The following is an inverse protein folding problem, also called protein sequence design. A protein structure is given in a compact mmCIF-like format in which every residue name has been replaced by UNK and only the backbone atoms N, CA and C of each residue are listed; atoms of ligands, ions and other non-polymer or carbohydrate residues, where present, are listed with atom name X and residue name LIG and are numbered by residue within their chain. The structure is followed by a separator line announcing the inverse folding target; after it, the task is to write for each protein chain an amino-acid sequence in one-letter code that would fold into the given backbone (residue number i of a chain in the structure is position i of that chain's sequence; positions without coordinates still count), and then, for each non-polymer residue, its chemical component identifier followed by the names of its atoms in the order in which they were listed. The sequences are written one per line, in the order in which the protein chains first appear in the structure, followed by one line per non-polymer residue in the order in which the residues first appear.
data_IF_464683003438
#
_entry.id   IF_464683003438
#
_cell.length_a   1.000
_cell.length_b   1.000
_cell.length_c   1.000
_cell.angle_alpha   90.00
_cell.angle_beta   90.00
_cell.angle_gamma   90.00
#
_symmetry.space_group_name_H-M   'P 1'
#
loop_
_entity.id
_entity.type
_entity.pdbx_description
1 polymer ?
#
# COMPACT_ATOMS: atom_id res chain seq x y z
N UNK A 1 28.55 14.03 26.15
CA UNK A 1 27.41 14.82 25.62
C UNK A 1 26.74 13.46 24.60
N UNK A 2 27.29 12.84 23.25
CA UNK A 2 26.87 12.29 22.61
C UNK A 2 26.17 11.01 22.95
N UNK A 3 27.43 10.63 24.17
CA UNK A 3 27.51 9.25 24.91
C UNK A 3 25.67 9.06 25.98
N UNK A 4 25.39 10.11 26.12
CA UNK A 4 23.98 10.37 26.86
C UNK A 4 22.87 10.61 26.33
N UNK A 5 23.23 10.98 25.18
CA UNK A 5 21.96 11.45 24.50
C UNK A 5 21.40 9.87 23.70
N UNK A 6 22.81 9.08 23.43
CA UNK A 6 22.47 7.83 22.67
C UNK A 6 21.37 6.37 23.79
N UNK A 7 22.01 6.91 25.03
CA UNK A 7 21.51 6.05 26.45
C UNK A 7 20.04 6.35 26.41
N UNK A 8 19.43 7.75 26.13
CA UNK A 8 18.21 8.05 26.24
C UNK A 8 17.42 7.52 25.03
N UNK A 9 17.81 7.22 23.98
CA UNK A 9 17.37 6.43 22.69
C UNK A 9 17.00 5.02 22.97
N UNK A 10 18.11 4.44 23.26
CA UNK A 10 17.90 2.93 23.80
C UNK A 10 17.03 2.71 24.76
N UNK A 11 16.73 3.64 25.58
CA UNK A 11 15.84 3.29 26.65
C UNK A 11 14.21 3.93 26.35
N UNK A 12 14.20 4.36 25.36
CA UNK A 12 13.03 4.86 24.51
C UNK A 12 12.52 3.84 23.62
N UNK A 13 13.29 2.96 23.27
CA UNK A 13 13.15 1.75 22.15
C UNK A 13 13.49 1.68 21.07
N UNK A 14 14.40 3.14 20.70
CA UNK A 14 14.38 3.87 19.52
C UNK A 14 15.19 2.77 18.58
N UNK A 15 16.18 2.32 19.47
CA UNK A 15 17.60 1.97 19.36
C UNK A 15 17.57 0.28 19.49
N UNK A 16 17.41 -0.93 18.88
CA UNK A 16 17.87 -2.20 19.24
C UNK A 16 19.14 -2.72 18.50
N UNK A 17 20.50 -2.76 19.27
CA UNK A 17 21.69 -3.06 18.81
C UNK A 17 21.71 -4.60 18.87
N UNK A 18 21.93 -5.09 17.67
CA UNK A 18 22.81 -6.53 17.69
C UNK A 18 24.41 -6.80 18.35
N UNK A 19 24.88 -7.78 18.80
CA UNK A 19 26.08 -7.21 19.45
C UNK A 19 26.97 -8.00 17.91
N UNK A 20 27.55 -7.34 17.21
CA UNK A 20 28.44 -8.11 16.40
C UNK A 20 29.83 -7.28 16.57
N UNK A 21 30.92 -7.35 16.80
CA UNK A 21 32.19 -7.32 17.15
C UNK A 21 33.20 -6.60 16.82
N UNK A 22 33.62 -5.72 17.56
CA UNK A 22 35.45 -5.04 17.15
C UNK A 22 36.35 -5.14 16.27
N UNK A 23 36.24 -4.06 15.41
CA UNK A 23 37.73 -3.50 15.46
C UNK A 23 37.36 -2.07 14.85
N UNK A 24 37.80 -1.06 15.19
CA UNK A 24 37.87 0.66 14.81
C UNK A 24 37.45 0.59 13.49
N UNK A 25 35.98 1.37 12.96
CA UNK A 25 36.49 1.98 12.01
C UNK A 25 34.55 1.79 11.47
N UNK A 26 33.78 3.23 11.97
CA UNK A 26 32.79 3.24 11.12
C UNK A 26 31.26 3.06 11.55
N UNK A 27 30.57 3.77 12.32
CA UNK A 27 29.14 4.04 13.15
C UNK A 27 28.06 3.79 11.93
N UNK A 28 28.48 2.94 10.68
CA UNK A 28 27.51 3.63 9.88
C UNK A 28 26.46 2.26 9.30
N UNK A 29 27.03 1.20 10.44
CA UNK A 29 26.03 -0.36 9.98
C UNK A 29 24.93 -0.55 10.70
N UNK A 30 24.84 -0.09 12.00
CA UNK A 30 23.62 -0.49 12.48
C UNK A 30 22.00 0.56 11.87
N UNK A 31 22.45 1.58 11.88
CA UNK A 31 20.80 2.43 11.20
C UNK A 31 20.33 2.42 9.68
N UNK A 32 21.91 1.76 8.99
CA UNK A 32 21.08 1.75 7.89
C UNK A 32 20.61 0.29 7.58
N UNK A 33 20.81 -0.66 8.54
CA UNK A 33 20.42 -1.97 8.43
C UNK A 33 19.15 -2.19 8.88
N UNK A 34 18.82 -1.30 10.03
CA UNK A 34 17.66 -1.06 10.79
C UNK A 34 16.68 -0.24 10.21
N UNK A 35 16.99 0.56 9.35
CA UNK A 35 15.88 1.57 8.08
C UNK A 35 16.04 0.66 6.96
N UNK A 36 16.38 -0.51 6.30
CA UNK A 36 16.40 -1.25 5.63
C UNK A 36 15.17 -1.90 6.17
N UNK A 37 15.42 -2.12 6.91
CA UNK A 37 14.33 -3.58 7.51
C UNK A 37 12.58 -2.82 7.74
N UNK A 38 13.21 -1.87 8.23
CA UNK A 38 11.54 -1.06 8.67
C UNK A 38 10.84 -0.66 7.43
N UNK A 39 12.26 -0.12 6.25
CA UNK A 39 11.72 0.20 4.97
C UNK A 39 10.79 -1.22 4.27
N UNK A 40 11.48 -2.39 4.30
CA UNK A 40 11.32 -3.74 3.92
C UNK A 40 9.73 -3.90 4.35
N UNK A 41 9.51 -3.78 5.72
CA UNK A 41 8.61 -3.99 6.52
C UNK A 41 7.55 -3.15 5.79
N UNK A 42 7.24 -2.24 5.89
CA UNK A 42 6.33 -1.35 5.47
C UNK A 42 5.82 -1.47 3.95
N UNK A 43 6.63 -1.95 2.89
CA UNK A 43 6.43 -2.33 1.62
C UNK A 43 5.52 -3.47 1.43
N UNK A 44 5.67 -4.73 2.70
CA UNK A 44 5.26 -6.08 2.95
C UNK A 44 3.86 -5.82 3.43
N UNK A 45 3.66 -4.66 4.55
CA UNK A 45 2.69 -4.27 4.83
C UNK A 45 1.35 -3.36 3.93
N UNK A 46 2.07 -2.76 3.20
CA UNK A 46 1.15 -2.47 2.39
C UNK A 46 0.87 -2.60 0.98
N UNK A 47 2.22 -3.79 0.65
CA UNK A 47 1.60 -5.01 -0.30
C UNK A 47 0.25 -6.13 0.12
N UNK A 48 0.45 -5.94 1.32
CA UNK A 48 -0.23 -7.29 1.83
C UNK A 48 -1.95 -6.37 1.85
N UNK A 49 -1.83 -5.34 2.14
CA UNK A 49 -3.11 -4.22 2.51
C UNK A 49 -3.75 -4.37 0.82
N UNK A 50 -2.64 -3.76 0.18
CA UNK A 50 -3.22 -3.71 -1.42
C UNK A 50 -4.25 -4.85 -1.58
N UNK A 51 -3.13 -6.15 -1.39
CA UNK A 51 -4.31 -7.37 -1.94
C UNK A 51 -5.33 -7.59 -1.47
N UNK A 52 -5.43 -7.33 0.28
CA UNK A 52 -6.82 -7.53 1.05
C UNK A 52 -7.92 -6.72 0.35
N UNK A 53 -7.22 -5.48 0.13
CA UNK A 53 -8.55 -4.41 -0.72
C UNK A 53 -9.07 -4.70 -1.83
N UNK A 54 -8.13 -4.82 -2.39
CA UNK A 54 -8.21 -5.87 -3.91
C UNK A 54 -9.21 -6.94 -3.75
N UNK A 55 -8.95 -7.74 -2.57
CA UNK A 55 -10.12 -8.57 -3.32
C UNK A 55 -11.29 -8.27 -2.23
N UNK A 56 -11.50 -7.52 -1.05
CA UNK A 56 -12.57 -6.56 -1.02
C UNK A 56 -13.62 -5.83 -2.07
N UNK A 57 -12.66 -5.55 -2.88
CA UNK A 57 -13.66 -4.50 -4.17
C UNK A 57 -14.05 -5.80 -4.85
N UNK A 58 -13.00 -6.86 -5.45
CA UNK A 58 -13.64 -7.54 -6.24
C UNK A 58 -14.51 -8.81 -5.85
N UNK A 59 -14.84 -8.90 -4.38
CA UNK A 59 -15.71 -10.08 -4.29
C UNK A 59 -16.68 -9.05 -3.89
N UNK A 60 -16.88 -7.62 -3.68
CA UNK A 60 -18.07 -6.81 -3.65
C UNK A 60 -18.86 -6.94 -4.94
N UNK A 61 -17.99 -6.12 -5.91
CA UNK A 61 -17.99 -6.25 -7.60
C UNK A 61 -18.91 -7.50 -8.09
N UNK A 62 -18.22 -8.34 -7.70
CA UNK A 62 -18.74 -10.11 -8.38
C UNK A 62 -19.63 -10.23 -7.90
N UNK A 63 -19.89 -9.78 -6.73
CA UNK A 63 -21.70 -9.90 -5.58
C UNK A 63 -22.60 -9.13 -6.02
N UNK A 64 -22.58 -8.30 -6.54
CA UNK A 64 -23.55 -6.93 -7.11
C UNK A 64 -23.52 -7.65 -8.45
N UNK A 65 -22.90 -7.46 -9.17
CA UNK A 65 -23.00 -7.65 -10.87
C UNK A 65 -22.48 -9.01 -11.23
N UNK A 66 -22.21 -9.86 -10.42
CA UNK A 66 -21.99 -11.38 -10.94
C UNK A 66 -21.06 -11.36 -11.88
N UNK A 67 -21.62 -12.33 -13.07
CA UNK A 67 -20.75 -12.69 -14.30
C UNK A 67 -20.23 -10.86 -15.10
N UNK A 68 -20.46 -10.32 -15.16
CA UNK A 68 -20.34 -8.90 -15.28
C UNK A 68 -19.64 -7.77 -15.22
N UNK A 69 -19.16 -8.56 -13.96
CA UNK A 69 -19.07 -7.65 -12.60
C UNK A 69 -17.41 -6.47 -13.39
N UNK A 70 -16.90 -6.99 -14.16
CA UNK A 70 -15.46 -6.04 -14.80
C UNK A 70 -16.73 -5.34 -15.86
N UNK A 71 -17.06 -5.68 -17.17
CA UNK A 71 -17.69 -4.83 -17.68
C UNK A 71 -18.25 -3.89 -17.17
N UNK A 72 -19.21 -4.13 -15.98
CA UNK A 72 -19.83 -3.41 -15.50
C UNK A 72 -19.51 -2.13 -14.43
N UNK A 73 -18.90 -3.03 -13.52
CA UNK A 73 -17.92 -2.59 -12.68
C UNK A 73 -17.01 -1.78 -12.55
N UNK A 74 -16.14 -1.81 -13.42
CA UNK A 74 -14.57 -1.04 -13.75
C UNK A 74 -15.11 -0.21 -14.52
N UNK A 75 -14.75 1.38 -14.76
CA UNK A 75 -14.74 2.12 -15.55
C UNK A 75 -13.98 2.32 -16.64
N UNK A 76 -14.70 2.52 -17.80
CA UNK A 76 -13.80 2.37 -19.32
C UNK A 76 -12.40 3.01 -19.01
N UNK A 77 -12.36 3.85 -18.38
CA UNK A 77 -10.71 4.85 -18.28
C UNK A 77 -10.10 3.93 -17.54
N UNK A 78 -9.82 2.90 -16.27
CA UNK A 78 -9.40 1.80 -15.55
C UNK A 78 -9.30 0.77 -16.30
N UNK A 79 -10.57 0.34 -17.58
CA UNK A 79 -9.98 -1.08 -18.06
C UNK A 79 -8.85 -0.78 -19.24
N UNK A 80 -8.92 0.32 -19.65
CA UNK A 80 -8.05 0.76 -20.84
C UNK A 80 -6.96 1.29 -19.81
N UNK A 81 -6.71 1.50 -19.34
CA UNK A 81 -5.35 1.61 -18.46
C UNK A 81 -4.43 0.42 -18.17
N UNK A 82 -5.76 -0.33 -17.62
CA UNK A 82 -5.14 -2.34 -17.25
C UNK A 82 -4.84 -2.97 -18.78
N UNK A 83 -5.72 -2.59 -19.69
CA UNK A 83 -4.96 -3.63 -21.42
C UNK A 83 -3.50 -2.89 -21.41
N UNK A 84 -3.46 -1.45 -21.08
CA UNK A 84 -1.77 -0.98 -21.80
C UNK A 84 -0.75 -1.21 -21.08
N UNK A 85 -1.25 -1.27 -19.36
CA UNK A 85 0.10 -2.10 -18.28
C UNK A 85 -0.19 -3.31 -18.80
N UNK A 86 -1.01 -4.54 -18.97
CA UNK A 86 -0.67 -5.74 -19.55
C UNK A 86 -0.11 -5.51 -20.89
N UNK A 87 -0.43 -4.50 -21.92
CA UNK A 87 0.55 -5.01 -22.85
C UNK A 87 1.73 -4.56 -22.40
N UNK A 88 1.94 -3.69 -21.82
CA UNK A 88 3.60 -3.58 -21.77
C UNK A 88 4.36 -4.31 -20.66
N UNK A 89 3.26 -5.27 -20.61
CA UNK A 89 4.22 -6.17 -19.11
C UNK A 89 4.42 -7.48 -20.38
N UNK A 90 3.39 -7.34 -21.12
CA UNK A 90 3.61 -8.93 -22.00
C UNK A 90 5.05 -8.73 -23.01
N UNK A 91 5.18 -7.22 -23.74
CA UNK A 91 6.83 -7.13 -24.08
C UNK A 91 7.80 -7.73 -23.59
N UNK A 92 7.16 -7.82 -22.03
CA UNK A 92 8.83 -7.99 -21.45
C UNK A 92 8.42 -9.43 -21.12
N UNK A 93 7.69 -9.92 -20.81
CA UNK A 93 6.78 -11.44 -20.70
C UNK A 93 6.20 -11.82 -21.07
N UNK A 94 6.24 -12.33 -22.43
CA UNK A 94 4.97 -12.75 -23.56
C UNK A 94 4.21 -14.19 -22.65
N UNK A 95 5.01 -15.02 -21.99
CA UNK A 95 4.14 -16.17 -21.26
C UNK A 95 3.54 -15.67 -20.28
N UNK A 96 3.86 -14.29 -19.26
CA UNK A 96 2.97 -14.14 -18.44
C UNK A 96 1.35 -14.27 -18.12
N UNK A 97 1.16 -14.94 -16.83
CA UNK A 97 -0.61 -14.82 -16.41
C UNK A 97 -1.24 -13.90 -16.44
N UNK A 98 -2.22 -13.41 -16.66
CA UNK A 98 -2.90 -11.96 -16.57
C UNK A 98 -4.05 -12.39 -16.06
N UNK A 99 -3.86 -11.63 -14.60
CA UNK A 99 -4.85 -11.14 -13.72
C UNK A 99 -5.51 -9.60 -13.49
N UNK A 100 -6.30 -9.40 -14.52
CA UNK A 100 -6.49 -7.81 -14.95
C UNK A 100 -6.43 -7.22 -13.25
N UNK A 101 -6.86 -7.86 -12.28
CA UNK A 101 -7.00 -6.57 -10.91
C UNK A 101 -5.66 -6.63 -10.11
N UNK A 102 -4.49 -7.69 -10.69
CA UNK A 102 -2.71 -7.54 -10.15
C UNK A 102 -2.21 -6.36 -10.77
N UNK A 103 -3.27 -5.18 -11.69
CA UNK A 103 -2.49 -4.23 -12.76
C UNK A 103 -2.97 -3.06 -12.57
N UNK A 104 -4.20 -3.25 -11.29
CA UNK A 104 -4.79 -2.22 -10.43
C UNK A 104 -3.39 -1.18 -9.59
N UNK A 105 -3.82 -0.27 -9.18
CA UNK A 105 -3.16 0.40 -7.48
C UNK A 105 -4.25 0.97 -6.86
N UNK A 106 -3.74 2.19 -5.44
CA UNK A 106 -4.96 2.80 -5.16
C UNK A 106 -5.74 3.38 -5.53
N UNK A 107 -4.75 4.71 -6.87
CA UNK A 107 -5.80 5.08 -7.56
C UNK A 107 -7.08 5.09 -8.19
N UNK A 108 -6.30 3.57 -8.96
CA UNK A 108 -7.61 2.76 -9.88
C UNK A 108 -8.48 2.47 -8.64
N UNK A 109 -8.54 1.92 -7.38
CA UNK A 109 -9.52 1.66 -6.40
C UNK A 109 -9.96 2.93 -6.23
N UNK A 110 -9.76 3.82 -5.95
CA UNK A 110 -10.98 5.55 -5.44
C UNK A 110 -11.40 5.14 -6.48
N UNK A 111 -10.71 5.25 -7.75
CA UNK A 111 -11.85 5.68 -8.91
C UNK A 111 -13.05 4.68 -9.33
N UNK A 112 -12.94 3.64 -8.82
CA UNK A 112 -13.82 2.05 -8.70
C UNK A 112 -14.97 2.53 -7.74
N UNK A 113 -14.21 2.67 -6.56
CA UNK A 113 -15.01 2.60 -5.75
C UNK A 113 -16.22 4.13 -5.67
N UNK A 114 -15.38 5.44 -6.13
CA UNK A 114 -16.78 6.34 -6.18
C UNK A 114 -16.59 6.68 -7.25
N UNK A 115 -17.06 6.02 -8.27
CA UNK A 115 -17.83 5.66 -9.31
C UNK A 115 -19.52 5.81 -8.80
N UNK A 116 -20.22 6.69 -9.27
CA UNK A 116 -21.45 6.97 -8.95
C UNK A 116 -22.36 5.64 -8.88
N UNK A 117 -22.45 4.92 -9.68
CA UNK A 117 -22.73 3.44 -9.45
C UNK A 117 -22.28 2.58 -8.37
N UNK A 118 -21.29 2.28 -8.39
CA UNK A 118 -20.29 1.35 -7.47
C UNK A 118 -20.82 2.16 -6.10
N UNK A 119 -20.75 3.23 -5.81
CA UNK A 119 -20.94 4.27 -4.66
C UNK A 119 -21.90 3.76 -3.81
N UNK A 120 -23.43 4.47 -4.99
CA UNK A 120 -24.62 3.99 -4.26
C UNK A 120 -24.80 3.07 -3.93
N UNK A 121 -24.42 1.83 -4.68
CA UNK A 121 -25.17 0.63 -4.63
C UNK A 121 -24.35 -0.60 -3.74
N UNK A 122 -23.07 -0.23 -3.57
CA UNK A 122 -22.49 -1.57 -3.38
C UNK A 122 -21.64 -0.66 -1.98
N UNK A 123 -21.10 0.43 -2.61
CA UNK A 123 -19.73 0.79 -1.18
C UNK A 123 -20.47 1.71 -0.03
N UNK A 124 -21.10 2.43 -0.07
CA UNK A 124 -22.37 2.93 0.97
C UNK A 124 -22.76 2.14 2.16
N UNK A 125 -22.64 0.84 1.70
CA UNK A 125 -22.87 -0.18 2.90
C UNK A 125 -22.21 -0.12 3.60
N UNK A 126 -20.49 -0.20 3.34
CA UNK A 126 -19.44 -0.14 4.28
C UNK A 126 -18.97 1.26 4.29
N UNK A 127 -18.39 2.21 3.58
CA UNK A 127 -17.86 3.43 4.20
C UNK A 127 -18.74 4.21 4.91
N UNK A 128 -18.79 5.43 5.48
CA UNK A 128 -19.79 5.96 6.18
C UNK A 128 -19.75 6.84 4.47
N UNK A 129 -18.58 7.64 4.44
CA UNK A 129 -18.24 8.74 3.08
C UNK A 129 -17.49 8.65 2.34
N UNK A 130 -17.34 9.19 1.18
CA UNK A 130 -16.13 9.11 0.17
C UNK A 130 -14.45 9.74 1.24
N UNK A 131 -14.63 10.75 1.36
CA UNK A 131 -13.36 11.25 2.30
C UNK A 131 -13.06 10.20 3.36
N UNK A 132 -13.65 9.75 3.52
CA UNK A 132 -13.26 8.46 5.33
C UNK A 132 -12.65 8.06 4.77
N UNK A 133 -12.50 7.48 3.10
CA UNK A 133 -11.30 6.42 2.45
C UNK A 133 -10.68 6.98 1.65
N UNK A 134 -10.74 8.46 1.33
CA UNK A 134 -10.05 8.69 -0.25
C UNK A 134 -8.66 9.41 0.36
N UNK A 135 -8.81 9.95 1.82
CA UNK A 135 -7.55 10.35 2.08
C UNK A 135 -6.37 9.57 2.75
N UNK A 136 -6.88 8.89 3.56
CA UNK A 136 -6.30 7.75 3.53
C UNK A 136 -5.07 6.55 2.21
N UNK A 137 -6.63 6.49 1.24
CA UNK A 137 -5.83 5.52 0.22
C UNK A 137 -4.92 6.50 -0.46
N UNK A 138 -4.73 8.35 -0.64
CA UNK A 138 -4.23 8.71 -1.17
C UNK A 138 -2.38 8.85 -0.74
N UNK A 139 -2.57 8.73 0.72
CA UNK A 139 -1.32 9.09 1.71
C UNK A 139 -0.57 7.74 0.93
N UNK A 140 -1.38 6.28 0.86
CA UNK A 140 -1.06 5.08 0.96
C UNK A 140 -0.16 5.23 -0.56
N UNK A 141 -1.01 5.37 -1.81
CA UNK A 141 -0.53 5.59 -2.84
C UNK A 141 1.09 6.14 -2.73
N UNK A 142 0.78 7.87 -2.08
CA UNK A 142 2.23 8.10 -2.01
C UNK A 142 3.50 7.30 -1.45
N UNK A 143 2.81 6.86 -0.20
CA UNK A 143 4.56 6.34 0.54
C UNK A 143 4.43 4.93 -0.24
N UNK A 144 3.55 4.02 -1.08
CA UNK A 144 3.88 3.18 -2.00
C UNK A 144 5.08 3.42 -2.54
N UNK A 145 4.77 4.31 -3.59
CA UNK A 145 5.49 5.21 -4.55
C UNK A 145 7.19 5.57 -3.78
N UNK A 146 7.00 5.88 -2.89
CA UNK A 146 8.28 5.93 -2.10
C UNK A 146 9.01 5.05 -1.88
N UNK A 147 8.41 4.37 -1.34
CA UNK A 147 9.33 3.49 -1.03
C UNK A 147 9.58 2.19 -2.20
N UNK A 148 9.13 2.36 -2.86
CA UNK A 148 9.66 2.09 -4.70
C UNK A 148 10.65 2.65 -4.92
N UNK A 149 10.54 3.70 -4.52
CA UNK A 149 11.60 4.80 -5.46
C UNK A 149 12.60 4.94 -4.00
N UNK A 150 13.08 3.99 -3.02
CA UNK A 150 13.91 4.68 -2.05
C UNK A 150 13.84 6.31 -1.49
N UNK A 151 12.73 6.86 -1.81
CA UNK A 151 12.69 8.36 -1.33
C UNK A 151 11.77 8.48 0.19
N UNK A 152 11.82 7.40 0.85
CA UNK A 152 10.99 7.62 2.01
C UNK A 152 11.39 8.47 3.26
N UNK A 153 10.40 9.55 3.63
CA UNK A 153 11.05 10.15 4.73
C UNK A 153 10.28 9.81 5.99
N UNK A 154 11.13 10.00 7.14
CA UNK A 154 11.15 9.05 8.54
C UNK A 154 9.41 9.52 8.58
N UNK A 155 8.74 10.42 8.81
CA UNK A 155 7.56 10.70 9.09
C UNK A 155 6.52 10.13 8.71
N UNK A 156 6.60 9.09 7.07
CA UNK A 156 5.80 8.18 6.63
C UNK A 156 5.89 7.41 7.15
N UNK A 157 7.14 6.61 7.75
CA UNK A 157 7.76 5.16 8.46
C UNK A 157 6.55 5.00 9.79
N UNK A 158 5.87 6.09 10.16
CA UNK A 158 5.35 5.98 11.38
C UNK A 158 3.47 6.05 10.95
N UNK A 159 3.49 6.58 9.91
CA UNK A 159 2.22 7.03 9.67
C UNK A 159 0.83 5.94 8.53
N UNK A 160 1.87 4.85 7.79
CA UNK A 160 0.91 4.66 6.91
C UNK A 160 0.37 3.28 7.66
N UNK A 161 0.73 2.74 8.96
CA UNK A 161 -0.06 1.54 9.77
C UNK A 161 -1.67 2.46 10.22
N UNK A 162 -1.60 3.65 10.85
CA UNK A 162 -2.68 4.46 10.48
C UNK A 162 -3.78 4.81 9.94
N UNK A 163 -3.36 4.96 8.70
CA UNK A 163 -3.86 5.01 7.22
C UNK A 163 -4.30 3.22 6.98
N UNK A 164 -3.45 2.70 6.98
CA UNK A 164 -4.29 1.52 6.97
C UNK A 164 -5.39 0.64 8.12
N UNK A 165 -5.31 0.88 8.75
CA UNK A 165 -6.24 0.52 9.91
C UNK A 165 -7.54 1.35 10.07
N UNK A 166 -6.94 2.76 9.23
CA UNK A 166 -8.66 3.68 9.39
C UNK A 166 -9.46 3.00 8.05
N UNK A 167 -9.07 2.24 7.04
CA UNK A 167 -9.68 1.61 6.18
C UNK A 167 -10.21 0.27 6.73
N UNK A 168 -9.45 -0.44 6.88
CA UNK A 168 -9.55 -2.11 7.48
C UNK A 168 -10.31 -1.93 8.38
N UNK A 169 -10.56 -0.92 9.40
CA UNK A 169 -12.36 -0.91 10.68
C UNK A 169 -13.25 -1.20 9.71
N UNK A 170 -13.27 -0.84 8.08
CA UNK A 170 -14.32 -0.62 6.98
C UNK A 170 -14.36 -2.40 6.50
N UNK A 171 -13.56 -2.94 6.23
CA UNK A 171 -13.55 -4.35 6.03
C UNK A 171 -14.02 -5.36 6.66
N UNK A 172 -14.56 -5.27 7.35
CA UNK A 172 -15.60 -6.26 7.81
C UNK A 172 -16.71 -6.62 7.23
#
# INVERSE_FOLDING_TARGET
KVISILSNLTDLGILKYSKSFLHGERWYVSTAWNWNNEKYKIREDIIRFELEFRNFIEKNLKNHYKVEWWETGIPELIKNKVDSRITERQKRDPKIDIIKMNFLDFSDYSSIIFRKKNWDSIFTNYFPDKKSIDYPLDKLRIIRSDVSHVRVHLGDLNRYSVYIDEIKKYLN
#
